data_IF_804147239442
#
_entry.id   IF_804147239442
#
_cell.length_a   1.000
_cell.length_b   1.000
_cell.length_c   1.000
_cell.angle_alpha   90.00
_cell.angle_beta   90.00
_cell.angle_gamma   90.00
#
_symmetry.space_group_name_H-M   'P 1'
#
loop_
_entity.id
_entity.type
_entity.pdbx_description
1 polymer ?
#
# COMPACT_ATOMS: atom_id res chain seq x y z
N UNK A 1 8.72 12.93 -3.04
CA UNK A 1 7.15 12.95 -2.50
C UNK A 1 7.27 13.94 -1.29
N UNK A 2 6.47 15.25 -1.55
CA UNK A 2 6.38 16.32 -0.87
C UNK A 2 5.85 15.41 1.17
N UNK A 3 6.34 15.40 2.24
CA UNK A 3 6.11 15.17 3.04
C UNK A 3 5.59 16.54 4.03
N UNK A 4 6.01 17.11 3.36
CA UNK A 4 6.01 19.01 4.12
C UNK A 4 4.00 19.09 4.65
N UNK A 5 4.11 19.23 5.89
CA UNK A 5 3.03 19.00 6.42
C UNK A 5 2.58 17.70 7.23
N UNK A 6 2.90 16.49 6.59
CA UNK A 6 2.46 15.13 7.25
C UNK A 6 3.88 14.65 8.33
N UNK A 7 4.92 15.30 8.33
CA UNK A 7 5.59 15.14 9.63
C UNK A 7 5.31 15.96 10.55
N UNK A 8 4.77 17.23 10.30
CA UNK A 8 4.45 18.19 11.26
C UNK A 8 2.76 17.63 12.07
N UNK A 9 2.02 16.70 10.97
CA UNK A 9 0.81 16.13 11.90
C UNK A 9 1.31 14.82 12.22
N UNK A 10 2.54 14.45 11.89
CA UNK A 10 2.67 13.00 13.09
C UNK A 10 3.31 13.74 14.02
N UNK A 11 4.00 14.56 14.66
CA UNK A 11 4.16 15.12 15.89
C UNK A 11 3.12 15.62 16.29
N UNK A 12 2.28 16.61 15.93
CA UNK A 12 0.87 16.91 16.47
C UNK A 12 0.14 16.25 16.93
N UNK A 13 -0.05 14.80 16.08
CA UNK A 13 -1.30 13.51 16.54
C UNK A 13 -0.72 12.01 17.20
N UNK A 14 0.45 12.10 17.43
CA UNK A 14 1.60 11.47 18.02
C UNK A 14 1.30 10.34 17.56
N UNK A 15 1.84 10.04 15.87
CA UNK A 15 2.07 9.01 15.57
C UNK A 15 3.22 8.82 14.76
N UNK A 16 3.21 7.45 14.10
CA UNK A 16 4.77 7.10 13.25
C UNK A 16 4.41 7.02 12.15
N UNK A 17 5.45 7.63 11.22
CA UNK A 17 4.79 7.74 9.54
C UNK A 17 6.28 6.59 9.12
N UNK A 18 5.73 5.72 8.18
CA UNK A 18 7.02 4.19 8.30
C UNK A 18 6.35 4.24 6.72
N UNK A 19 8.25 4.84 6.04
CA UNK A 19 8.33 4.30 4.27
C UNK A 19 8.89 3.63 3.87
N UNK A 20 8.60 2.48 4.07
CA UNK A 20 9.28 1.40 3.02
C UNK A 20 10.10 1.43 1.50
N UNK A 21 10.93 1.43 1.28
CA UNK A 21 11.65 1.63 -0.09
C UNK A 21 10.80 -0.16 -0.82
N UNK A 22 10.50 -0.97 -0.17
CA UNK A 22 9.94 -2.46 -0.87
C UNK A 22 10.95 -2.84 -1.81
N UNK A 23 12.75 -3.28 -1.07
CA UNK A 23 13.38 -3.69 -1.94
C UNK A 23 14.34 -2.99 -3.04
N UNK A 24 13.49 -2.57 -4.19
CA UNK A 24 13.44 -1.27 -5.18
C UNK A 24 12.59 -1.06 -5.45
N UNK A 25 13.18 0.15 -6.39
CA UNK A 25 12.27 0.84 -6.65
C UNK A 25 11.23 0.66 -7.85
N UNK A 26 11.34 -0.45 -8.17
CA UNK A 26 10.36 -1.20 -9.60
C UNK A 26 9.61 -2.33 -8.63
N UNK A 27 9.41 -2.79 -7.45
CA UNK A 27 9.36 -3.31 -6.82
C UNK A 27 7.78 -3.65 -6.46
N UNK A 28 7.09 -2.67 -6.70
CA UNK A 28 5.79 -2.38 -6.32
C UNK A 28 5.14 -3.32 -5.15
N UNK A 29 6.08 -2.89 -4.18
CA UNK A 29 5.65 -3.69 -2.78
C UNK A 29 4.99 -5.13 -2.73
N UNK A 30 5.16 -5.76 -3.80
CA UNK A 30 4.55 -7.00 -4.12
C UNK A 30 3.41 -7.16 -4.79
N UNK A 31 2.74 -5.93 -5.29
CA UNK A 31 1.66 -5.99 -5.87
C UNK A 31 1.99 -6.65 -7.66
N UNK A 32 3.07 -6.38 -7.73
CA UNK A 32 3.05 -7.22 -9.14
C UNK A 32 4.01 -8.43 -9.19
N UNK A 33 4.03 -9.08 -7.92
CA UNK A 33 5.16 -10.46 -7.49
C UNK A 33 4.59 -11.57 -8.35
N UNK A 34 3.30 -11.97 -8.85
CA UNK A 34 2.13 -12.70 -9.58
C UNK A 34 1.53 -11.98 -11.02
N UNK A 35 2.92 -11.32 -11.94
CA UNK A 35 1.74 -10.73 -12.83
C UNK A 35 1.43 -11.86 -14.22
N UNK A 36 -0.57 -11.38 -14.67
CA UNK A 36 -0.41 -12.36 -15.53
C UNK A 36 0.07 -11.81 -17.29
N UNK A 37 1.29 -10.94 -17.29
CA UNK A 37 1.44 -10.61 -18.56
C UNK A 37 3.84 -10.34 -18.21
N UNK A 38 4.03 -10.04 -18.85
CA UNK A 38 5.56 -9.74 -19.31
C UNK A 38 5.95 -8.69 -18.24
N UNK A 39 5.04 -7.78 -17.09
CA UNK A 39 5.30 -6.96 -16.48
C UNK A 39 5.48 -7.72 -14.87
N UNK A 40 5.50 -9.17 -14.92
CA UNK A 40 5.41 -10.09 -13.61
C UNK A 40 6.64 -9.70 -13.08
N UNK A 41 7.15 -9.61 -11.36
CA UNK A 41 8.40 -9.30 -10.54
C UNK A 41 8.11 -9.74 -9.82
N UNK A 42 8.61 -11.62 -10.31
CA UNK A 42 8.20 -12.85 -9.42
C UNK A 42 9.69 -12.83 -8.35
N UNK A 43 10.51 -12.26 -8.67
CA UNK A 43 11.81 -12.17 -7.60
C UNK A 43 11.46 -10.30 -6.46
N UNK A 44 11.74 -9.72 -7.66
CA UNK A 44 11.44 -8.43 -6.86
C UNK A 44 10.44 -8.05 -5.93
N UNK A 45 9.06 -8.31 -6.58
CA UNK A 45 7.78 -8.54 -6.13
C UNK A 45 7.58 -9.06 -4.99
N UNK A 46 8.25 -10.39 -4.64
CA UNK A 46 8.21 -10.84 -3.56
C UNK A 46 9.20 -10.25 -2.43
N UNK A 47 10.64 -9.98 -2.64
CA UNK A 47 11.20 -9.35 -1.67
C UNK A 47 10.96 -7.87 -1.49
N UNK A 48 9.94 -6.99 -2.50
CA UNK A 48 9.91 -5.87 -2.01
C UNK A 48 8.35 -6.20 -1.29
N UNK A 49 7.30 -7.16 -1.17
CA UNK A 49 6.92 -7.62 -0.15
C UNK A 49 7.16 -7.66 1.28
N UNK A 50 8.18 -8.31 1.21
CA UNK A 50 9.23 -8.65 2.47
C UNK A 50 9.88 -7.45 3.10
N UNK A 51 10.30 -6.96 1.86
CA UNK A 51 10.87 -5.87 2.42
C UNK A 51 9.75 -4.41 3.73
N UNK A 52 8.62 -4.27 2.84
CA UNK A 52 7.57 -3.51 3.53
C UNK A 52 7.30 -3.97 5.01
N UNK A 53 7.21 -5.88 5.01
CA UNK A 53 6.85 -6.44 5.97
C UNK A 53 7.48 -6.68 7.02
N UNK A 54 8.69 -6.71 7.04
CA UNK A 54 10.46 -6.67 7.94
C UNK A 54 10.51 -4.99 8.57
N UNK A 55 10.34 -3.95 7.52
CA UNK A 55 10.76 -2.51 8.24
C UNK A 55 9.34 -2.36 9.46
N UNK A 56 7.77 -3.05 9.05
CA UNK A 56 6.85 -2.86 9.76
C UNK A 56 7.45 -3.62 11.28
N UNK A 57 8.04 -4.66 11.25
CA UNK A 57 8.35 -5.84 12.02
C UNK A 57 9.45 -5.14 12.93
N UNK A 58 10.39 -4.80 12.01
CA UNK A 58 11.35 -3.49 13.05
C UNK A 58 10.57 -2.62 14.07
N UNK A 59 9.29 -1.51 13.06
CA UNK A 59 8.94 -0.41 14.10
C UNK A 59 8.06 -1.51 14.93
N UNK A 60 7.52 -2.60 14.81
CA UNK A 60 6.61 -3.36 15.92
C UNK A 60 7.71 -3.59 17.30
N UNK A 61 9.17 -3.58 17.04
CA UNK A 61 10.10 -4.07 17.63
C UNK A 61 11.26 -2.96 18.44
N UNK A 62 11.24 -1.48 17.55
CA UNK A 62 11.94 -1.01 18.40
C UNK A 62 11.32 0.00 18.89
N UNK A 63 9.36 0.07 18.37
CA UNK A 63 9.04 1.24 19.20
C UNK A 63 7.95 0.45 20.27
N UNK A 64 7.09 1.20 20.90
CA UNK A 64 5.69 0.95 21.28
C UNK A 64 4.45 1.61 20.49
N UNK A 65 4.20 0.62 19.61
CA UNK A 65 3.15 1.41 19.19
C UNK A 65 1.56 0.79 19.01
N UNK A 66 0.93 1.29 18.75
CA UNK A 66 -0.87 0.51 18.85
C UNK A 66 -1.14 -0.61 17.78
N UNK A 67 -0.96 -1.85 18.25
CA UNK A 67 -1.10 -2.47 16.49
C UNK A 67 -2.24 -2.67 16.54
N UNK A 68 -3.45 -2.17 16.88
CA UNK A 68 -4.87 -2.08 16.61
C UNK A 68 -4.57 -0.79 16.08
N UNK A 69 -3.85 0.36 15.65
CA UNK A 69 -4.47 1.21 14.49
C UNK A 69 -3.08 1.70 13.91
N UNK A 70 -3.01 0.33 13.24
CA UNK A 70 -2.01 0.23 11.53
C UNK A 70 -2.68 0.96 10.75
N UNK A 71 -2.66 2.15 9.70
CA UNK A 71 -3.05 2.25 9.14
C UNK A 71 -1.89 2.27 8.09
N UNK A 72 -2.92 2.01 6.32
CA UNK A 72 -1.88 1.73 5.43
C UNK A 72 -1.87 2.34 4.01
N UNK A 73 -1.42 3.58 3.62
CA UNK A 73 -1.70 4.39 2.44
C UNK A 73 -0.41 4.51 1.18
N UNK A 74 -0.86 4.40 0.05
CA UNK A 74 -0.34 4.53 -0.99
C UNK A 74 -0.50 5.38 -2.41
N UNK A 75 0.11 6.01 -3.17
CA UNK A 75 -0.38 7.05 -4.35
C UNK A 75 0.03 5.81 -5.25
N UNK A 76 -0.37 5.91 -6.88
CA UNK A 76 0.17 5.27 -8.28
C UNK A 76 0.62 3.87 -7.68
N UNK A 77 1.73 3.64 -7.65
CA UNK A 77 2.31 2.30 -7.73
C UNK A 77 2.02 1.97 -5.86
N UNK A 78 2.15 2.82 -5.14
CA UNK A 78 1.90 3.00 -3.95
C UNK A 78 0.09 2.16 -3.83
N UNK A 79 -0.67 3.26 -4.21
CA UNK A 79 -1.86 2.20 -4.31
C UNK A 79 -2.22 0.96 -4.52
N UNK A 80 -1.10 0.35 -5.57
CA UNK A 80 -1.66 -1.20 -5.73
C UNK A 80 -0.74 -1.58 -4.51
N UNK A 81 0.09 -1.52 -3.97
CA UNK A 81 1.08 -2.12 -2.92
C UNK A 81 -0.42 -1.97 -1.73
N UNK A 82 -0.95 -1.20 -1.68
CA UNK A 82 -2.28 -0.69 -0.77
C UNK A 82 -3.00 -1.97 -0.61
N UNK A 83 -3.16 -1.95 -2.16
CA UNK A 83 -4.46 -2.68 -2.31
C UNK A 83 -4.32 -4.76 -2.32
N UNK A 84 -2.73 -5.01 -2.54
CA UNK A 84 -2.01 -6.27 -2.62
C UNK A 84 -2.15 -6.81 -1.04
N UNK A 85 -1.26 -5.18 0.15
CA UNK A 85 -0.84 -5.89 1.57
C UNK A 85 -2.45 -5.55 2.13
N UNK A 86 -3.72 -4.68 1.86
CA UNK A 86 -4.57 -5.00 2.32
C UNK A 86 -5.34 -6.18 2.62
N UNK A 87 -5.23 -6.90 0.91
CA UNK A 87 -6.05 -7.79 0.55
C UNK A 87 -5.14 -9.45 1.14
N UNK A 88 -3.36 -9.68 1.70
CA UNK A 88 -3.07 -10.63 2.07
C UNK A 88 -2.78 -10.00 3.42
N UNK A 89 -2.43 -9.11 4.27
CA UNK A 89 -2.81 -9.09 5.68
C UNK A 89 -4.03 -8.35 6.26
N UNK A 90 -5.19 -8.66 5.44
CA UNK A 90 -6.57 -8.24 6.36
C UNK A 90 -6.67 -7.40 7.41
N UNK A 91 -5.97 -8.40 8.66
CA UNK A 91 -6.13 -8.59 10.11
C UNK A 91 -5.24 -7.14 10.56
N UNK A 92 -4.04 -7.18 9.93
CA UNK A 92 -3.06 -6.00 10.31
C UNK A 92 -3.77 -4.17 9.89
N UNK A 93 -4.78 -4.13 9.06
CA UNK A 93 -5.03 -2.55 9.03
C UNK A 93 -6.17 -2.10 9.58
N UNK A 94 -6.05 -0.96 10.27
CA UNK A 94 -7.19 -0.22 10.71
C UNK A 94 -7.70 -0.10 9.61
N UNK A 95 -7.78 0.62 8.53
CA UNK A 95 -8.15 1.41 7.49
C UNK A 95 -6.66 1.67 6.59
N UNK A 96 -7.41 1.32 5.44
CA UNK A 96 -7.17 1.77 3.94
C UNK A 96 -7.15 3.03 3.32
N UNK A 97 -5.54 3.56 2.98
CA UNK A 97 -6.12 4.67 1.82
C UNK A 97 -5.21 4.41 0.21
N UNK A 98 -6.16 4.87 -0.97
CA UNK A 98 -5.76 4.26 -1.95
C UNK A 98 -5.72 5.63 -2.83
N UNK A 99 -4.76 6.07 -3.37
CA UNK A 99 -4.46 7.24 -4.55
C UNK A 99 -4.26 6.55 -5.45
N UNK A 100 -5.00 7.13 -6.41
CA UNK A 100 -4.80 7.06 -8.12
C UNK A 100 -4.14 6.03 -8.77
N UNK A 101 -5.24 4.81 -7.99
CA UNK A 101 -4.06 3.29 -8.54
C UNK A 101 -5.22 2.86 -9.02
N UNK A 102 -5.23 1.43 -10.07
CA UNK A 102 -6.02 0.64 -10.42
C UNK A 102 -5.06 -0.61 -9.40
N UNK A 103 -6.29 -1.40 -9.66
CA UNK A 103 -6.09 -3.14 -8.28
C UNK A 103 -4.52 -4.09 -8.96
N UNK A 104 -4.23 -5.09 -8.31
CA UNK A 104 -3.58 -5.69 -8.97
C UNK A 104 -4.02 -7.01 -10.23
N UNK A 105 -2.90 -7.16 -10.87
CA UNK A 105 -3.44 -7.82 -12.02
C UNK A 105 -3.80 -9.47 -11.81
N UNK A 106 -3.44 -9.85 -10.73
CA UNK A 106 -4.59 -11.43 -10.41
C UNK A 106 -5.74 -11.15 -9.49
N UNK A 107 -6.23 -10.01 -8.77
CA UNK A 107 -7.30 -9.56 -8.19
C UNK A 107 -8.73 -9.60 -9.61
N UNK A 108 -9.69 -10.31 -8.39
CA UNK A 108 -11.06 -10.05 -9.38
C UNK A 108 -11.67 -8.94 -8.63
N UNK A 109 -13.11 -8.15 -8.91
CA UNK A 109 -13.74 -7.79 -8.05
C UNK A 109 -13.93 -8.54 -6.97
N UNK A 110 -14.55 -9.48 -7.25
CA UNK A 110 -15.36 -10.85 -5.96
C UNK A 110 -14.41 -10.71 -5.40
N UNK A 111 -12.75 -10.59 -4.88
CA UNK A 111 -11.91 -10.82 -4.10
C UNK A 111 -11.99 -8.94 -3.29
N UNK A 112 -12.59 -8.33 -3.42
CA UNK A 112 -13.18 -6.96 -2.59
C UNK A 112 -13.61 -7.64 -1.21
N UNK A 113 -13.84 -8.63 -1.37
CA UNK A 113 -14.67 -9.11 -0.22
C UNK A 113 -13.84 -9.77 1.02
N UNK A 114 -12.34 -9.83 0.68
CA UNK A 114 -11.69 -10.28 1.16
C UNK A 114 -11.21 -8.73 2.87
N UNK A 115 -11.50 -7.31 1.73
CA UNK A 115 -11.79 -6.24 2.60
C UNK A 115 -12.89 -5.43 2.84
N UNK A 116 -13.71 -6.12 3.10
CA UNK A 116 -15.07 -5.53 2.89
C UNK A 116 -15.72 -4.88 3.86
N UNK A 117 -14.79 -5.30 5.29
CA UNK A 117 -15.23 -5.02 6.63
C UNK A 117 -13.92 -3.55 7.02
N UNK A 118 -13.51 -3.40 6.12
CA UNK A 118 -12.06 -2.75 6.38
C UNK A 118 -12.54 -1.16 5.97
N UNK A 119 -12.41 -0.02 6.97
CA UNK A 119 -12.69 1.22 6.10
C UNK A 119 -11.78 1.43 5.41
N UNK A 120 -12.09 2.01 3.54
CA UNK A 120 -11.25 2.57 2.55
C UNK A 120 -11.77 3.78 2.10
N UNK A 121 -10.90 4.27 2.01
CA UNK A 121 -10.84 5.98 1.12
C UNK A 121 -10.22 5.82 -0.18
N UNK A 122 -10.97 6.04 -0.87
CA UNK A 122 -10.36 6.14 -2.07
C UNK A 122 -9.97 7.10 -2.96
N UNK A 123 -9.25 7.93 -3.11
CA UNK A 123 -8.74 9.35 -3.43
C UNK A 123 -8.47 9.14 -4.91
N UNK A 124 -8.85 9.81 -5.99
CA UNK A 124 -8.75 10.02 -7.16
C UNK A 124 -8.58 11.13 -8.21
N UNK A 125 -7.84 11.67 -8.52
CA UNK A 125 -7.76 13.28 -8.70
C UNK A 125 -8.65 13.80 -10.12
N UNK A 126 -9.31 14.56 -9.86
CA UNK A 126 -10.25 15.04 -11.20
C UNK A 126 -9.26 14.98 -12.48
N UNK A 127 -8.04 15.33 -12.31
CA UNK A 127 -7.47 15.65 -13.52
C UNK A 127 -6.85 14.35 -13.97
N UNK A 128 -6.85 13.29 -13.60
CA UNK A 128 -5.89 11.78 -13.57
C UNK A 128 -6.93 11.27 -14.41
N UNK A 129 -7.26 11.55 -15.58
CA UNK A 129 -7.92 10.81 -16.33
C UNK A 129 -7.71 9.85 -17.37
N UNK A 130 -7.97 8.78 -17.45
CA UNK A 130 -7.77 7.49 -17.84
C UNK A 130 -7.78 8.33 -19.86
N UNK A 131 -6.91 8.13 -20.32
CA UNK A 131 -7.06 8.81 -21.69
C UNK A 131 -8.32 8.15 -22.35
N UNK A 132 -9.72 8.19 -22.80
CA UNK A 132 -10.40 8.03 -23.40
C UNK A 132 -9.77 7.93 -24.93
N UNK A 133 -9.21 6.92 -25.48
CA UNK A 133 -8.86 6.90 -26.98
C UNK A 133 -10.19 7.50 -27.78
N UNK A 134 -9.95 8.83 -27.88
CA UNK A 134 -10.75 8.63 -29.32
C UNK A 134 -10.50 8.43 -30.64
#
# INVERSE_FOLDING_TARGET
MGYEGLLDLAEELDFIVVTPLGYTRNGWYGAWSTGLDERSLEKEGLYSEKDVMNVLELVKENYTIDQKNIFLWGHSMGGAGTYHLGMKYPNLWKALEIGCSSTTQTRKVADLKIIQDIPILVLQGTNDTFPLSN
#
